data_IF_495793920416
#
_entry.id   IF_495793920416
#
_cell.length_a   1.000
_cell.length_b   1.000
_cell.length_c   1.000
_cell.angle_alpha   90.00
_cell.angle_beta   90.00
_cell.angle_gamma   90.00
#
_symmetry.space_group_name_H-M   'P 1'
#
loop_
_entity.id
_entity.type
_entity.pdbx_description
1 polymer ?
#
# COMPACT_ATOMS: atom_id res chain seq x y z
N UNK A 1 -8.71 1.66 21.48
CA UNK A 1 -8.97 0.43 20.75
C UNK A 1 -8.36 1.20 18.97
N UNK A 2 -7.97 1.41 18.62
CA UNK A 2 -7.02 2.41 17.38
C UNK A 2 -5.94 1.62 16.64
N UNK A 3 -5.07 0.67 17.37
CA UNK A 3 -3.62 0.22 17.07
C UNK A 3 -3.88 -1.40 16.48
N UNK A 4 -5.45 -1.50 16.67
CA UNK A 4 -5.78 -2.85 15.66
C UNK A 4 -5.67 -2.87 14.09
N UNK A 5 -6.59 -1.58 13.67
CA UNK A 5 -6.32 -1.13 12.16
C UNK A 5 -5.26 -0.63 11.62
N UNK A 6 -4.18 -0.07 12.64
CA UNK A 6 -2.81 0.23 11.70
C UNK A 6 -1.62 -0.76 11.51
N UNK A 7 -2.04 -1.94 12.54
CA UNK A 7 -1.31 -3.24 12.48
C UNK A 7 -1.58 -4.16 11.41
N UNK A 8 -2.87 -3.69 11.38
CA UNK A 8 -4.15 -4.79 10.04
C UNK A 8 -3.13 -4.07 9.12
N UNK A 9 -3.41 -2.66 8.73
CA UNK A 9 -3.00 -2.27 7.10
C UNK A 9 -1.08 -2.11 7.16
N UNK A 10 -0.71 -2.68 7.98
CA UNK A 10 1.21 -2.81 7.93
C UNK A 10 1.25 -4.11 7.26
N UNK A 11 0.32 -5.02 8.29
CA UNK A 11 0.13 -6.51 7.60
C UNK A 11 -0.03 -6.62 6.91
N UNK A 12 -1.02 -6.32 6.18
CA UNK A 12 -1.44 -6.50 5.01
C UNK A 12 -0.46 -5.84 3.91
N UNK A 13 0.15 -4.77 4.20
CA UNK A 13 1.07 -3.88 3.34
C UNK A 13 2.44 -5.10 3.22
N UNK A 14 2.69 -5.59 3.95
CA UNK A 14 3.52 -6.64 4.18
C UNK A 14 3.50 -7.93 3.33
N UNK A 15 2.19 -8.60 3.87
CA UNK A 15 2.11 -9.61 2.60
C UNK A 15 1.98 -9.15 1.24
N UNK A 16 1.19 -8.29 0.88
CA UNK A 16 1.13 -7.50 -0.65
C UNK A 16 2.37 -7.37 -1.17
N UNK A 17 3.78 -7.12 -0.22
CA UNK A 17 5.12 -6.44 -0.52
C UNK A 17 5.95 -8.11 -1.02
N UNK A 18 5.76 -9.21 -0.08
CA UNK A 18 6.32 -10.83 -0.28
C UNK A 18 5.84 -10.88 -1.44
N UNK A 19 4.35 -10.68 -1.86
CA UNK A 19 3.65 -11.01 -3.21
C UNK A 19 3.88 -9.96 -4.41
N UNK A 20 4.50 -9.35 -4.01
CA UNK A 20 5.00 -8.50 -4.82
C UNK A 20 5.80 -9.01 -5.96
N UNK A 21 5.35 -9.75 -7.31
CA UNK A 21 6.18 -10.11 -8.25
C UNK A 21 5.73 -8.90 -9.48
N UNK A 22 6.89 -9.29 -10.25
CA UNK A 22 7.09 -8.03 -11.52
C UNK A 22 6.80 -8.83 -12.06
N UNK A 23 5.86 -8.17 -13.45
CA UNK A 23 5.25 -8.48 -14.55
C UNK A 23 6.99 -8.08 -16.09
N UNK A 24 7.42 -9.26 -16.34
CA UNK A 24 8.16 -9.46 -17.23
C UNK A 24 8.04 -9.23 -18.77
N UNK A 25 8.84 -7.73 -19.30
CA UNK A 25 8.04 -7.67 -21.13
C UNK A 25 9.10 -9.18 -21.48
N UNK A 26 8.00 -10.01 -22.20
CA UNK A 26 8.08 -10.98 -23.18
C UNK A 26 9.55 -12.16 -22.62
N UNK A 27 8.56 -13.43 -23.00
CA UNK A 27 8.82 -14.77 -22.50
C UNK A 27 8.13 -16.06 -22.70
N UNK A 28 7.93 -17.11 -22.93
CA UNK A 28 7.67 -17.79 -23.68
C UNK A 28 7.08 -19.14 -23.16
N UNK A 29 7.22 -18.99 -21.62
CA UNK A 29 6.67 -20.22 -20.44
C UNK A 29 5.52 -19.35 -19.71
N UNK A 30 4.39 -19.84 -19.88
CA UNK A 30 3.33 -19.40 -19.33
C UNK A 30 3.16 -20.40 -18.14
N UNK A 31 3.95 -19.53 -16.92
CA UNK A 31 3.70 -20.31 -15.46
C UNK A 31 3.79 -18.73 -14.35
N UNK A 32 2.55 -18.18 -14.27
CA UNK A 32 2.38 -16.87 -13.70
C UNK A 32 1.94 -17.41 -12.81
N UNK A 33 2.61 -17.71 -11.86
CA UNK A 33 2.51 -17.72 -10.43
C UNK A 33 2.08 -16.14 -10.27
N UNK A 34 1.11 -15.51 -10.08
CA UNK A 34 -0.15 -14.63 -9.17
C UNK A 34 0.55 -14.67 -8.08
N UNK A 35 1.04 -13.61 -7.88
CA UNK A 35 1.14 -13.09 -6.40
C UNK A 35 0.79 -11.23 -6.37
N UNK A 36 -0.17 -10.91 -5.71
CA UNK A 36 -0.71 -9.96 -5.45
C UNK A 36 -1.81 -9.65 -6.91
N UNK A 37 -3.31 -9.48 -6.75
CA UNK A 37 -3.96 -8.82 -8.03
C UNK A 37 -4.16 -7.64 -7.50
N UNK A 38 -4.19 -6.82 -8.85
CA UNK A 38 -4.26 -5.26 -8.59
C UNK A 38 -5.34 -4.41 -7.83
N UNK A 39 -6.72 -5.74 -7.46
CA UNK A 39 -7.62 -5.68 -6.62
C UNK A 39 -7.23 -5.35 -5.38
N UNK A 40 -6.59 -6.35 -4.70
CA UNK A 40 -5.81 -6.24 -3.44
C UNK A 40 -5.22 -5.05 -3.35
N UNK A 41 -4.13 -4.58 -3.69
CA UNK A 41 -3.17 -3.57 -3.94
C UNK A 41 -4.34 -2.27 -3.92
N UNK A 42 -5.53 -2.28 -4.73
CA UNK A 42 -6.70 -1.31 -4.68
C UNK A 42 -7.71 -0.98 -3.31
N UNK A 43 -7.78 -2.47 -2.78
CA UNK A 43 -8.64 -2.50 -2.19
C UNK A 43 -8.16 -1.92 -0.40
N UNK A 44 -6.42 -2.34 -0.97
CA UNK A 44 -5.88 -1.95 0.92
C UNK A 44 -5.60 -0.61 0.49
N UNK A 45 -5.24 0.10 -0.50
CA UNK A 45 -4.71 1.51 -0.49
C UNK A 45 -6.04 2.25 -0.28
N UNK A 46 -7.48 1.85 -0.80
CA UNK A 46 -8.47 1.97 -0.20
C UNK A 46 -8.92 2.32 1.26
N UNK A 47 -8.36 0.88 2.20
CA UNK A 47 -8.38 0.81 3.42
C UNK A 47 -8.00 1.95 4.11
N UNK A 48 -6.58 2.18 3.63
CA UNK A 48 -5.26 2.79 4.12
C UNK A 48 -5.62 4.51 3.81
N UNK A 49 -6.37 4.74 2.99
CA UNK A 49 -6.76 6.74 2.67
C UNK A 49 -7.92 6.76 3.76
N UNK A 50 -8.70 5.59 3.82
CA UNK A 50 -10.54 5.88 4.83
C UNK A 50 -9.60 5.70 5.74
N UNK A 51 -8.68 5.25 6.29
CA UNK A 51 -8.38 5.23 8.02
C UNK A 51 -8.29 6.66 8.50
N UNK A 52 -6.76 7.53 7.21
CA UNK A 52 -6.31 8.31 7.48
C UNK A 52 -7.33 9.37 7.48
N UNK A 53 -8.25 9.49 6.99
CA UNK A 53 -9.50 10.33 6.66
C UNK A 53 -9.88 10.64 7.80
N UNK A 54 -10.76 9.07 8.60
CA UNK A 54 -11.59 8.99 9.41
C UNK A 54 -10.85 9.50 10.72
N UNK A 55 -9.47 9.82 11.10
CA UNK A 55 -8.36 9.79 11.90
C UNK A 55 -7.57 10.97 11.84
N UNK A 56 -7.38 11.45 11.06
CA UNK A 56 -6.88 12.69 11.13
C UNK A 56 -7.42 14.31 10.72
N UNK A 57 -7.35 15.18 12.17
CA UNK A 57 -8.24 16.20 11.69
C UNK A 57 -7.82 17.40 10.35
N UNK A 58 -6.93 16.95 9.74
CA UNK A 58 -6.49 17.65 8.36
C UNK A 58 -6.69 16.89 7.11
N UNK A 59 -7.79 16.03 7.49
CA UNK A 59 -8.36 15.17 5.91
C UNK A 59 -8.07 15.46 4.75
N UNK A 60 -8.06 17.09 4.43
CA UNK A 60 -7.77 17.34 2.87
C UNK A 60 -6.38 17.77 2.18
N UNK A 61 -5.91 18.06 3.21
CA UNK A 61 -4.53 18.62 2.76
C UNK A 61 -3.45 17.87 4.01
N UNK A 62 -3.47 16.76 3.90
CA UNK A 62 -2.48 15.85 4.13
C UNK A 62 -1.51 15.44 3.32
N UNK A 63 -0.30 15.36 2.81
CA UNK A 63 0.57 15.30 1.54
C UNK A 63 0.19 13.65 0.92
N UNK A 64 0.35 12.73 2.24
CA UNK A 64 0.76 11.80 2.44
C UNK A 64 -0.94 11.42 1.66
N UNK A 65 -1.60 11.71 2.38
CA UNK A 65 -3.17 11.23 2.29
C UNK A 65 -3.54 11.50 0.34
N UNK A 66 -2.71 12.59 -0.22
CA UNK A 66 -2.65 13.38 -1.70
C UNK A 66 -1.88 12.22 -1.94
N UNK A 67 -0.76 12.59 -1.97
CA UNK A 67 0.21 10.97 -2.47
C UNK A 67 -0.91 9.74 -2.73
N UNK A 68 -1.51 9.23 -1.71
CA UNK A 68 -2.12 8.00 -1.83
C UNK A 68 -2.99 8.11 -3.05
N UNK A 69 -3.82 9.37 -2.84
CA UNK A 69 -4.90 9.36 -4.02
C UNK A 69 -4.51 9.49 -5.58
N UNK A 70 -3.57 10.02 -5.69
CA UNK A 70 -2.68 10.01 -6.37
C UNK A 70 -2.59 8.33 -7.75
N UNK A 71 -2.66 7.51 -6.82
CA UNK A 71 -2.48 6.59 -7.55
C UNK A 71 -3.87 5.58 -7.89
N UNK A 72 -4.86 6.12 -7.21
CA UNK A 72 -6.21 5.98 -7.43
C UNK A 72 -6.28 5.64 -9.09
N UNK A 73 -7.11 4.56 -9.57
CA UNK A 73 -7.15 4.87 -10.90
C UNK A 73 -5.97 4.01 -11.91
N UNK A 74 -4.60 4.42 -10.73
CA UNK A 74 -3.15 4.21 -11.78
C UNK A 74 -2.48 3.19 -10.96
N UNK A 75 -3.08 1.85 -10.46
CA UNK A 75 -2.17 1.18 -9.69
C UNK A 75 -1.29 0.55 -10.25
N UNK A 76 -0.82 0.59 -11.22
CA UNK A 76 0.13 0.06 -12.49
C UNK A 76 1.18 1.09 -12.40
N UNK A 77 1.20 2.04 -12.01
CA UNK A 77 2.49 2.73 -11.53
C UNK A 77 2.91 2.58 -9.96
N UNK A 78 2.52 2.14 -8.93
CA UNK A 78 2.93 1.22 -8.03
C UNK A 78 3.88 0.61 -8.23
N UNK A 79 5.09 0.72 -8.46
CA UNK A 79 5.79 0.31 -8.68
C UNK A 79 6.50 -0.63 -6.97
N UNK A 80 7.70 -1.89 -6.99
CA UNK A 80 8.01 -2.03 -5.58
C UNK A 80 8.90 -1.18 -4.89
N UNK A 81 9.70 -0.12 -5.42
CA UNK A 81 10.18 0.68 -4.65
C UNK A 81 9.18 2.07 -4.14
N UNK A 82 8.10 2.33 -5.08
CA UNK A 82 7.67 3.08 -4.73
C UNK A 82 6.14 2.90 -3.51
N UNK A 83 5.81 1.40 -3.36
CA UNK A 83 5.40 0.43 -2.38
C UNK A 83 6.29 0.32 -1.04
N UNK A 84 7.50 0.43 -1.18
CA UNK A 84 8.06 -0.27 0.13
C UNK A 84 8.33 1.59 0.55
N UNK A 85 8.57 2.73 -0.21
CA UNK A 85 8.27 4.11 -0.34
C UNK A 85 6.88 4.41 0.60
N UNK A 86 5.91 3.81 0.55
CA UNK A 86 4.37 3.39 0.77
C UNK A 86 4.23 3.40 2.53
N UNK A 87 5.20 1.85 2.42
CA UNK A 87 5.49 1.27 3.35
C UNK A 87 5.97 1.94 4.90
N UNK A 88 7.43 2.77 4.07
CA UNK A 88 8.15 2.82 5.64
C UNK A 88 7.79 4.16 5.91
N UNK A 89 6.71 5.26 5.13
CA UNK A 89 5.70 6.32 6.03
C UNK A 89 4.82 6.02 6.59
N UNK A 90 3.96 4.79 6.14
CA UNK A 90 3.39 4.05 7.15
C UNK A 90 3.77 3.86 8.48
N UNK A 91 4.94 3.51 8.49
CA UNK A 91 5.74 2.78 9.88
C UNK A 91 6.15 3.97 10.53
N UNK A 92 6.49 4.84 9.68
CA UNK A 92 6.73 6.48 10.04
C UNK A 92 5.66 6.52 11.68
N UNK A 93 4.45 7.08 10.76
CA UNK A 93 3.21 7.40 10.68
C UNK A 93 2.59 6.61 11.56
N UNK A 94 2.44 5.50 12.14
CA UNK A 94 1.71 4.81 13.37
C UNK A 94 3.40 4.29 14.48
N UNK A 95 3.95 5.32 14.24
CA UNK A 95 5.01 5.35 15.26
C UNK A 95 5.47 3.74 15.51
N UNK A 96 5.63 2.70 14.65
CA UNK A 96 6.26 1.25 14.43
C UNK A 96 7.65 1.40 14.85
N UNK A 97 8.20 1.73 16.12
CA UNK A 97 9.66 1.35 16.29
C UNK A 97 10.45 0.77 15.46
N UNK A 98 11.15 1.25 14.53
CA UNK A 98 12.42 -0.43 14.29
C UNK A 98 13.20 -0.14 15.41
N UNK A 99 12.81 -1.74 15.97
CA UNK A 99 14.06 -1.49 17.10
C UNK A 99 15.08 -2.58 16.41
#
# INVERSE_FOLDING_TARGET
MQATITEEILQEAYELKETFSISYRFGIHKESLYSTTYDELSKWLKKTIRHFKATSPLEKDDPFVIYLNSFRGKMGNIDRKEFELIINQLEERFQVKKD
#
